data_IF_565832051994
#
_entry.id   IF_565832051994
#
_cell.length_a   1.000
_cell.length_b   1.000
_cell.length_c   1.000
_cell.angle_alpha   90.00
_cell.angle_beta   90.00
_cell.angle_gamma   90.00
#
_symmetry.space_group_name_H-M   'P 1'
#
loop_
_entity.id
_entity.type
_entity.pdbx_description
1 polymer ?
#
# COMPACT_ATOMS: atom_id res chain seq x y z
N UNK A 1 -8.27 -6.11 -14.99
CA UNK A 1 -9.10 -5.11 -13.64
C UNK A 1 -9.03 -5.47 -12.67
N UNK A 2 -8.14 -5.49 -11.98
CA UNK A 2 -8.22 -6.15 -10.24
C UNK A 2 -7.34 -4.82 -9.54
N UNK A 3 -8.01 -5.06 -8.43
CA UNK A 3 -7.87 -4.10 -7.39
C UNK A 3 -6.60 -4.50 -6.07
N UNK A 4 -5.93 -3.69 -6.14
CA UNK A 4 -4.66 -3.71 -4.93
C UNK A 4 -5.01 -2.89 -3.73
N UNK A 5 -4.75 -3.51 -2.62
CA UNK A 5 -4.47 -3.02 -1.13
C UNK A 5 -3.72 -3.30 -1.12
N UNK A 6 -2.76 -2.00 -0.54
CA UNK A 6 -1.41 -1.97 -0.05
C UNK A 6 -1.59 -1.19 1.81
N UNK A 7 -1.59 -2.78 2.25
CA UNK A 7 -1.26 -2.13 3.84
C UNK A 7 -0.19 -2.27 4.64
N UNK A 8 0.61 -2.50 4.08
CA UNK A 8 2.02 -2.38 4.46
C UNK A 8 3.24 -2.55 3.68
N UNK A 9 3.63 -1.00 3.45
CA UNK A 9 4.60 -1.10 2.13
C UNK A 9 5.56 0.65 2.39
N UNK A 10 6.08 0.55 1.31
CA UNK A 10 6.77 2.11 0.86
C UNK A 10 5.55 3.23 0.91
N UNK A 11 4.43 2.98 0.84
CA UNK A 11 3.13 3.54 0.39
C UNK A 11 1.76 2.53 0.59
N UNK A 12 0.84 3.09 1.64
CA UNK A 12 -0.33 2.44 1.78
C UNK A 12 -1.58 2.76 1.01
N UNK A 13 -2.22 1.91 0.72
CA UNK A 13 -3.05 2.48 -0.89
C UNK A 13 -4.14 1.41 -1.22
N UNK A 14 -4.92 2.05 -1.83
CA UNK A 14 -5.75 1.33 -2.84
C UNK A 14 -5.42 1.63 -4.83
N UNK A 15 -4.43 0.65 -5.00
CA UNK A 15 -4.48 0.71 -6.15
C UNK A 15 -4.98 -0.18 -7.54
N UNK A 16 -5.49 0.72 -8.49
CA UNK A 16 -5.95 0.47 -9.94
C UNK A 16 -5.37 -0.04 -10.30
N UNK A 17 -5.64 -1.73 -11.44
CA UNK A 17 -4.78 -2.05 -12.73
C UNK A 17 -3.24 -1.23 -12.88
N UNK A 18 -2.43 -1.68 -12.01
CA UNK A 18 -0.99 -1.92 -12.53
C UNK A 18 -0.34 -2.53 -11.59
N UNK A 19 0.01 -3.74 -11.38
CA UNK A 19 0.75 -4.47 -10.20
C UNK A 19 2.40 -4.05 -9.70
N UNK A 20 2.91 -3.88 -11.12
CA UNK A 20 4.39 -3.30 -10.98
C UNK A 20 4.82 -2.26 -10.20
N UNK A 21 3.44 -1.16 -10.02
CA UNK A 21 3.65 -0.14 -9.05
C UNK A 21 3.42 -0.57 -7.94
N UNK A 22 2.76 -1.45 -7.40
CA UNK A 22 2.67 -2.17 -6.38
C UNK A 22 3.58 -3.35 -5.92
N UNK A 23 4.33 -3.97 -6.60
CA UNK A 23 5.33 -4.34 -6.44
C UNK A 23 6.56 -3.91 -6.13
N UNK A 24 6.69 -2.34 -6.52
CA UNK A 24 7.94 -1.59 -6.03
C UNK A 24 7.37 -0.84 -4.35
N UNK A 25 6.27 -0.62 -4.23
CA UNK A 25 5.88 -0.61 -2.88
C UNK A 25 5.99 -1.59 -1.92
N UNK A 26 6.15 -2.63 -2.13
CA UNK A 26 5.87 -4.10 -0.82
C UNK A 26 7.21 -4.72 -1.13
N UNK A 27 8.61 -4.34 -2.18
CA UNK A 27 9.31 -5.27 -2.58
C UNK A 27 10.44 -4.39 -1.68
N UNK A 28 11.44 -5.50 -0.97
CA UNK A 28 12.37 -4.56 -0.23
C UNK A 28 11.85 -4.12 1.37
N UNK A 29 10.46 -4.47 1.32
CA UNK A 29 9.89 -3.81 2.67
C UNK A 29 9.81 -5.23 3.92
N UNK A 30 10.46 -5.41 4.87
CA UNK A 30 10.20 -5.95 6.11
C UNK A 30 8.86 -5.92 6.28
N UNK A 31 7.97 -7.41 6.12
CA UNK A 31 6.33 -6.98 6.65
C UNK A 31 5.69 -6.80 5.79
N UNK A 32 5.69 -6.35 4.94
CA UNK A 32 4.93 -5.77 3.61
C UNK A 32 3.61 -7.00 3.57
N UNK A 33 2.40 -6.26 3.37
CA UNK A 33 1.20 -6.68 3.70
C UNK A 33 0.27 -5.97 2.24
N UNK A 34 0.30 -6.92 1.08
CA UNK A 34 -1.09 -6.61 0.24
C UNK A 34 -1.61 -7.48 0.14
N UNK A 35 -2.78 -7.09 -0.69
CA UNK A 35 -4.14 -7.89 -1.13
C UNK A 35 -4.79 -7.54 -2.49
N UNK A 36 -4.84 -8.69 -3.18
CA UNK A 36 -5.40 -8.60 -4.43
C UNK A 36 -7.29 -9.11 -4.08
N UNK A 37 -8.08 -7.90 -4.87
CA UNK A 37 -9.25 -7.85 -5.26
C UNK A 37 -10.01 -7.85 -6.35
N UNK A 38 -10.74 -8.61 -6.66
CA UNK A 38 -11.62 -8.53 -7.93
C UNK A 38 -12.56 -7.20 -8.09
N UNK A 39 -13.19 -6.90 -7.26
CA UNK A 39 -13.65 -5.79 -6.67
C UNK A 39 -13.53 -4.63 -5.40
N UNK A 40 -13.80 -3.37 -6.43
CA UNK A 40 -13.06 -2.37 -5.61
C UNK A 40 -14.08 -2.17 -3.95
N UNK A 41 -15.34 -2.56 -4.13
CA UNK A 41 -15.58 -2.39 -2.35
C UNK A 41 -15.29 -3.31 -1.35
N UNK A 42 -14.76 -4.54 -2.18
CA UNK A 42 -14.50 -5.01 -1.43
C UNK A 42 -12.72 -4.70 -0.84
N UNK A 43 -11.92 -4.26 -1.77
CA UNK A 43 -10.97 -3.36 -1.54
C UNK A 43 -11.01 -2.33 -0.45
N UNK A 44 -11.88 -1.68 -0.66
CA UNK A 44 -12.27 -0.06 0.12
C UNK A 44 -12.43 -0.71 1.24
N UNK A 45 -13.21 -1.76 1.86
CA UNK A 45 -13.49 -1.92 2.86
C UNK A 45 -12.23 -2.91 3.71
N UNK A 46 -11.71 -3.69 2.88
CA UNK A 46 -10.36 -3.95 4.02
C UNK A 46 -9.55 -2.68 4.02
N UNK A 47 -9.41 -1.58 3.08
CA UNK A 47 -8.49 -0.91 3.40
C UNK A 47 -8.60 -0.04 4.20
N UNK A 48 -9.96 0.42 4.98
CA UNK A 48 -10.62 0.56 6.10
C UNK A 48 -10.49 0.19 7.33
N UNK A 49 -10.87 -0.89 6.91
CA UNK A 49 -10.58 -1.89 8.12
C UNK A 49 -9.23 -1.91 8.58
N UNK A 50 -8.13 -1.70 7.93
CA UNK A 50 -7.22 -2.11 8.77
C UNK A 50 -6.41 -0.85 8.99
N UNK A 51 -6.91 0.46 8.01
CA UNK A 51 -6.63 1.77 9.06
C UNK A 51 -7.41 1.78 10.34
N UNK A 52 -8.68 1.06 10.81
CA UNK A 52 -9.18 0.91 12.27
C UNK A 52 -8.61 0.10 12.99
N UNK A 53 -7.59 -0.80 12.56
CA UNK A 53 -7.02 -1.92 13.14
C UNK A 53 -5.57 -1.44 13.68
N UNK A 54 -5.20 -0.19 12.87
CA UNK A 54 -4.25 0.36 13.06
C UNK A 54 -2.98 -0.56 12.36
N UNK A 55 -3.28 -1.29 11.54
CA UNK A 55 -2.28 -2.14 10.56
C UNK A 55 -1.61 -1.68 9.67
N UNK A 56 -1.82 -0.34 9.04
CA UNK A 56 -1.21 0.67 7.62
C UNK A 56 -0.22 0.75 8.57
N UNK A 57 0.82 -0.20 8.00
CA UNK A 57 2.68 0.52 8.43
C UNK A 57 3.06 1.22 7.05
N UNK A 58 3.37 2.26 7.03
CA UNK A 58 4.53 3.14 5.96
C UNK A 58 6.08 2.83 6.74
N UNK A 59 6.30 1.75 5.71
CA UNK A 59 8.01 1.51 5.89
C UNK A 59 9.13 2.17 5.11
N UNK A 60 9.14 3.00 5.07
CA UNK A 60 10.55 3.36 3.78
C UNK A 60 11.89 2.68 4.59
N UNK A 61 12.49 2.52 3.51
CA UNK A 61 13.95 2.60 3.77
C UNK A 61 14.75 3.10 3.32
N UNK A 62 16.14 3.65 4.41
CA UNK A 62 16.98 5.19 4.12
C UNK A 62 16.65 4.97 2.24
N UNK A 63 16.41 6.17 1.77
CA UNK A 63 16.79 6.40 0.24
C UNK A 63 15.18 6.40 -0.25
N UNK A 64 14.56 6.01 -0.37
CA UNK A 64 13.17 5.79 -0.47
C UNK A 64 12.16 7.04 -0.40
N UNK A 65 13.31 8.21 0.53
CA UNK A 65 12.49 9.78 0.40
C UNK A 65 12.67 10.11 -1.09
N UNK A 66 14.04 10.11 -1.57
CA UNK A 66 13.65 10.59 -2.80
C UNK A 66 12.94 10.59 -3.75
N UNK A 67 12.22 8.68 -3.59
CA UNK A 67 11.70 8.50 -4.90
C UNK A 67 10.19 9.12 -4.68
N UNK A 68 9.65 8.86 -3.25
CA UNK A 68 8.38 8.82 -3.35
C UNK A 68 7.87 9.96 -2.50
N UNK A 69 8.74 11.08 -2.20
CA UNK A 69 8.62 12.27 -1.62
C UNK A 69 8.25 12.25 -0.10
N UNK A 70 8.57 13.08 0.67
CA UNK A 70 8.07 13.81 1.85
C UNK A 70 6.99 12.91 2.80
N UNK A 71 7.14 11.79 4.05
CA UNK A 71 6.42 11.17 4.49
C UNK A 71 4.71 11.69 4.51
N UNK A 72 4.78 13.11 5.20
CA UNK A 72 3.91 14.20 4.78
C UNK A 72 2.97 13.97 3.71
N UNK A 73 2.86 13.75 2.72
CA UNK A 73 2.02 13.89 1.48
C UNK A 73 1.11 12.47 1.30
N UNK A 74 1.63 11.29 2.21
CA UNK A 74 0.73 10.06 1.80
C UNK A 74 -0.24 9.89 2.80
N UNK A 75 -1.34 10.57 3.10
CA UNK A 75 -2.45 11.16 4.14
C UNK A 75 -3.91 10.88 3.46
#
# INVERSE_FOLDING_TARGET
KRYHVVVVGKCAGLYYDVWENVQELVDFVPGAMHKGFSNQQDAERHYRLAQHRNWVKIIRNPGDDQIYGPEADTM
#
